data_IF_708012725071
#
_entry.id   IF_708012725071
#
_cell.length_a   1.000
_cell.length_b   1.000
_cell.length_c   1.000
_cell.angle_alpha   90.00
_cell.angle_beta   90.00
_cell.angle_gamma   90.00
#
_symmetry.space_group_name_H-M   'P 1'
#
loop_
_entity.id
_entity.type
_entity.pdbx_description
1 polymer ?
#
# COMPACT_ATOMS: atom_id res chain seq x y z
N UNK A 1 -37.45 -17.79 -3.22
CA UNK A 1 -35.73 -17.43 -3.30
C UNK A 1 -35.59 -17.06 -4.36
N UNK A 2 -35.54 -15.24 -4.21
CA UNK A 2 -34.82 -14.33 -5.24
C UNK A 2 -33.12 -14.58 -4.87
N UNK A 3 -32.14 -15.51 -6.13
CA UNK A 3 -30.66 -15.24 -6.02
C UNK A 3 -30.81 -13.62 -6.05
N UNK A 4 -30.35 -13.20 -4.96
CA UNK A 4 -29.13 -11.78 -4.64
C UNK A 4 -28.35 -11.85 -6.23
N UNK A 5 -28.70 -10.74 -7.15
CA UNK A 5 -27.20 -10.74 -8.27
C UNK A 5 -26.05 -10.62 -7.72
N UNK A 6 -25.09 -11.69 -7.78
CA UNK A 6 -23.94 -11.85 -7.24
C UNK A 6 -23.17 -10.18 -7.86
N UNK A 7 -23.58 -9.13 -6.81
CA UNK A 7 -21.97 -7.87 -7.10
C UNK A 7 -20.91 -8.82 -7.27
N UNK A 8 -20.28 -8.03 -8.71
CA UNK A 8 -18.46 -8.85 -8.70
C UNK A 8 -17.46 -7.98 -7.78
N UNK A 9 -16.76 -9.35 -6.96
CA UNK A 9 -15.79 -8.65 -6.41
C UNK A 9 -14.90 -7.81 -6.91
N UNK A 10 -14.11 -6.56 -6.66
CA UNK A 10 -13.68 -6.06 -7.32
C UNK A 10 -12.14 -6.48 -6.89
N UNK A 11 -11.36 -7.03 -7.80
CA UNK A 11 -9.36 -6.99 -7.47
C UNK A 11 -8.74 -6.42 -7.14
N UNK A 12 -8.99 -5.00 -7.88
CA UNK A 12 -8.41 -3.34 -7.88
C UNK A 12 -9.46 -2.46 -7.60
N UNK A 13 -9.35 -1.81 -6.52
CA UNK A 13 -10.40 -0.62 -6.98
C UNK A 13 -9.33 0.84 -6.63
N UNK A 14 -9.22 1.29 -7.70
CA UNK A 14 -8.06 2.61 -7.69
C UNK A 14 -9.69 3.83 -7.01
N UNK A 15 -9.32 4.53 -6.14
CA UNK A 15 -9.92 5.88 -5.76
C UNK A 15 -8.96 6.83 -5.82
N UNK A 16 -10.36 7.87 -6.69
CA UNK A 16 -9.81 9.17 -7.35
C UNK A 16 -10.94 10.07 -7.42
N UNK A 17 -11.59 10.32 -6.17
CA UNK A 17 -13.05 10.62 -6.83
C UNK A 17 -13.11 12.10 -6.09
N UNK A 18 -14.16 12.71 -5.10
CA UNK A 18 -14.13 13.30 -4.37
C UNK A 18 -13.08 13.69 -3.30
N UNK A 19 -12.59 14.85 -3.44
CA UNK A 19 -11.73 15.18 -2.56
C UNK A 19 -12.23 15.80 -0.55
N UNK A 20 -12.90 15.51 -0.66
CA UNK A 20 -13.88 15.35 0.55
C UNK A 20 -13.11 14.42 2.18
N UNK A 21 -13.31 14.53 3.14
CA UNK A 21 -13.03 13.72 4.25
C UNK A 21 -14.33 12.67 4.18
N UNK A 22 -15.41 13.19 3.82
CA UNK A 22 -16.53 12.14 3.75
C UNK A 22 -16.58 11.41 2.58
N UNK A 23 -16.50 12.07 1.53
CA UNK A 23 -16.14 11.47 0.03
C UNK A 23 -15.20 10.73 0.28
N UNK A 24 -14.15 10.86 0.55
CA UNK A 24 -13.29 9.74 0.72
C UNK A 24 -13.16 8.24 1.65
N UNK A 25 -13.77 8.60 2.86
CA UNK A 25 -14.22 7.88 3.87
C UNK A 25 -15.50 6.73 3.20
N UNK A 26 -16.02 7.45 3.16
CA UNK A 26 -17.33 6.91 2.42
C UNK A 26 -16.72 5.70 1.38
N UNK A 27 -16.09 6.21 0.66
CA UNK A 27 -15.64 5.59 -1.09
C UNK A 27 -14.50 4.53 -0.17
N UNK A 28 -13.70 4.44 0.65
CA UNK A 28 -12.92 3.72 1.30
C UNK A 28 -13.69 2.27 2.09
N UNK A 29 -14.78 2.68 2.56
CA UNK A 29 -15.59 2.11 2.88
C UNK A 29 -16.39 1.18 1.89
N UNK A 30 -16.71 1.42 0.90
CA UNK A 30 -17.30 1.54 0.00
C UNK A 30 -16.90 0.42 -1.33
N UNK A 31 -15.31 0.60 -1.27
CA UNK A 31 -14.19 -0.09 -2.01
C UNK A 31 -14.05 -1.59 -1.14
N UNK A 32 -13.82 -1.46 0.15
CA UNK A 32 -13.42 -2.92 1.12
C UNK A 32 -14.58 -3.58 1.24
N UNK A 33 -16.19 -3.39 1.19
CA UNK A 33 -17.06 -3.91 1.19
C UNK A 33 -16.87 -4.74 -0.17
N UNK A 34 -16.73 -4.66 -1.45
CA UNK A 34 -16.55 -5.23 -2.63
C UNK A 34 -15.24 -5.45 -3.19
N UNK A 35 -14.16 -5.53 -2.17
CA UNK A 35 -13.18 -5.89 -2.47
C UNK A 35 -12.93 -7.45 -2.19
N UNK A 36 -12.11 -8.02 -3.06
CA UNK A 36 -12.51 -9.92 -3.08
C UNK A 36 -11.27 -9.86 -2.46
N UNK A 37 -11.20 -11.34 -1.90
CA UNK A 37 -9.88 -11.81 -1.35
C UNK A 37 -8.69 -11.65 -2.52
N UNK A 38 -8.10 -10.92 -1.47
CA UNK A 38 -6.49 -10.52 -2.02
C UNK A 38 -6.74 -9.34 -3.28
N UNK A 39 -7.48 -8.68 -2.75
CA UNK A 39 -7.93 -7.48 -3.80
C UNK A 39 -6.86 -6.34 -2.89
N UNK A 40 -6.60 -5.30 -3.58
CA UNK A 40 -6.00 -3.95 -3.10
C UNK A 40 -6.56 -2.87 -3.85
N UNK A 41 -6.54 -1.89 -2.60
CA UNK A 41 -6.99 -0.83 -3.02
C UNK A 41 -6.13 0.69 -3.15
N UNK A 42 -6.27 1.38 -3.77
CA UNK A 42 -5.60 2.67 -4.40
C UNK A 42 -6.15 3.66 -4.20
N UNK A 43 -5.84 4.71 -2.98
CA UNK A 43 -6.25 5.86 -2.62
C UNK A 43 -5.06 6.97 -3.28
N UNK A 44 -5.86 7.88 -4.21
CA UNK A 44 -4.95 8.63 -4.65
C UNK A 44 -4.87 10.26 -3.80
N UNK A 45 -3.94 11.08 -4.18
CA UNK A 45 -3.80 12.01 -3.47
C UNK A 45 -3.45 12.48 -1.96
N UNK A 46 -3.14 11.05 -1.12
CA UNK A 46 -2.25 11.71 0.02
C UNK A 46 -0.99 12.55 -0.45
N UNK A 47 -0.99 13.06 0.83
CA UNK A 47 -0.01 14.09 1.22
C UNK A 47 0.42 15.31 0.65
N UNK A 48 -1.03 15.34 -0.76
CA UNK A 48 -1.60 16.89 -1.35
C UNK A 48 -1.96 17.56 -0.50
N UNK A 49 -0.66 18.78 -0.85
CA UNK A 49 -1.66 20.24 0.55
C UNK A 49 -3.19 20.52 -0.26
N UNK A 50 -3.19 20.32 -1.04
CA UNK A 50 -4.56 20.98 -2.06
C UNK A 50 -5.68 19.77 -1.57
N UNK A 51 -5.41 18.93 -1.06
CA UNK A 51 -6.24 17.72 -0.82
C UNK A 51 -5.75 16.74 0.40
N UNK A 52 -5.35 17.91 1.42
CA UNK A 52 -5.17 17.06 2.93
C UNK A 52 -6.15 16.40 3.19
N UNK A 53 -7.60 16.43 2.96
CA UNK A 53 -8.55 15.89 3.91
C UNK A 53 -8.59 14.10 3.23
N UNK A 54 -7.79 14.36 1.87
CA UNK A 54 -7.60 13.22 1.46
C UNK A 54 -6.78 11.92 2.44
N UNK A 55 -5.94 12.37 2.91
CA UNK A 55 -4.53 12.19 4.20
C UNK A 55 -4.93 12.10 5.33
N UNK A 56 -5.65 13.06 5.71
CA UNK A 56 -6.66 12.87 6.70
C UNK A 56 -7.76 11.72 7.21
N UNK A 57 -8.91 11.49 6.08
CA UNK A 57 -9.44 10.59 6.22
C UNK A 57 -8.99 9.51 5.86
N UNK A 58 -7.43 8.59 5.45
CA UNK A 58 -6.83 7.37 5.24
C UNK A 58 -6.45 7.20 6.46
N UNK A 59 -5.77 8.41 7.27
CA UNK A 59 -5.61 7.82 8.47
C UNK A 59 -6.52 7.29 9.88
N UNK A 60 -7.57 7.85 9.61
CA UNK A 60 -9.31 7.94 10.49
C UNK A 60 -9.61 6.61 9.77
N UNK A 61 -9.51 6.31 9.01
CA UNK A 61 -10.17 4.81 8.46
C UNK A 61 -9.18 3.81 8.79
N UNK A 62 -8.01 3.38 8.55
CA UNK A 62 -6.73 2.81 9.28
C UNK A 62 -7.06 2.91 10.63
N UNK A 63 -7.57 3.34 11.51
CA UNK A 63 -7.90 3.46 12.26
C UNK A 63 -8.88 3.26 12.99
N UNK A 64 -9.79 3.15 12.34
CA UNK A 64 -11.15 2.42 12.62
C UNK A 64 -11.53 0.95 12.15
N UNK A 65 -10.82 0.86 10.93
CA UNK A 65 -10.53 -0.60 10.48
C UNK A 65 -9.08 -1.23 10.52
N UNK A 66 -8.94 -2.09 11.70
CA UNK A 66 -7.61 -2.62 12.22
C UNK A 66 -7.28 -3.40 10.90
N UNK A 67 -7.66 -4.00 10.26
CA UNK A 67 -8.12 -5.32 9.54
C UNK A 67 -7.41 -4.85 8.00
N UNK A 68 -7.40 -3.27 8.02
CA UNK A 68 -6.85 -2.49 6.82
C UNK A 68 -5.42 -2.41 6.75
N UNK A 69 -4.56 -2.75 5.95
CA UNK A 69 -3.47 -1.93 6.48
C UNK A 69 -2.84 -1.19 4.82
N UNK A 70 -2.19 0.06 5.11
CA UNK A 70 -1.21 0.30 3.99
C UNK A 70 -0.21 -0.64 3.95
N UNK A 71 0.34 -0.86 3.06
CA UNK A 71 1.07 -1.69 2.31
C UNK A 71 2.22 -0.75 1.90
N UNK A 72 1.95 -0.23 1.45
CA UNK A 72 2.90 0.89 0.13
C UNK A 72 2.31 2.21 0.04
N UNK A 73 2.91 3.39 -0.03
CA UNK A 73 2.90 4.71 -0.45
C UNK A 73 4.19 5.14 -1.64
N UNK A 74 3.29 6.04 -2.36
CA UNK A 74 4.70 6.63 -3.17
C UNK A 74 3.83 7.43 -4.28
N UNK A 75 4.41 8.38 -5.33
CA UNK A 75 3.74 9.31 -6.42
C UNK A 75 2.32 9.50 -5.94
N UNK A 76 2.48 9.70 -4.19
CA UNK A 76 0.78 10.50 -3.70
C UNK A 76 0.07 9.69 -3.61
N UNK A 77 0.27 8.29 -3.87
CA UNK A 77 -0.79 7.32 -3.56
C UNK A 77 -0.66 6.30 -2.55
N UNK A 78 -1.61 5.85 -1.76
CA UNK A 78 -1.35 4.59 -0.97
C UNK A 78 -2.33 3.95 -1.24
N UNK A 79 -1.63 2.48 -0.92
CA UNK A 79 -1.90 0.93 -1.23
C UNK A 79 -2.21 -0.08 -0.04
N UNK A 80 -3.42 -0.28 -0.16
CA UNK A 80 -3.76 -0.47 1.28
C UNK A 80 -4.82 -2.37 0.87
N UNK A 81 -4.67 -2.84 1.73
CA UNK A 81 -4.38 -4.88 1.44
C UNK A 81 -5.37 -5.03 3.07
N UNK A 82 -6.06 -6.19 2.81
CA UNK A 82 -6.28 -7.00 4.54
C UNK A 82 -5.39 -7.16 5.13
N UNK A 83 -5.61 -7.82 6.41
CA UNK A 83 -3.97 -7.97 7.15
C UNK A 83 -3.40 -9.49 6.99
N UNK A 84 -4.31 -10.40 6.25
CA UNK A 84 -4.19 -11.60 5.83
C UNK A 84 -3.25 -11.57 4.61
N UNK A 85 -3.08 -10.72 3.55
CA UNK A 85 -2.28 -10.41 2.75
C UNK A 85 -1.27 -9.41 2.54
N UNK A 86 -0.75 -8.52 3.90
CA UNK A 86 -0.12 -7.72 4.11
C UNK A 86 1.56 -8.88 3.67
N UNK A 87 1.84 -9.72 4.35
CA UNK A 87 3.09 -10.50 3.84
C UNK A 87 3.09 -10.87 2.63
N UNK A 88 2.22 -11.08 1.75
CA UNK A 88 2.52 -11.65 0.42
C UNK A 88 2.78 -9.69 -0.43
N UNK A 89 1.84 -9.16 -0.07
CA UNK A 89 2.43 -7.48 -0.94
C UNK A 89 3.58 -6.96 -0.26
N UNK A 90 3.92 -7.01 0.95
CA UNK A 90 5.31 -6.74 0.77
C UNK A 90 6.32 -7.04 0.19
N UNK A 91 6.38 -8.76 0.36
CA UNK A 91 7.20 -9.35 -0.48
C UNK A 91 7.27 -8.95 -1.80
N UNK A 92 6.15 -8.64 -2.55
CA UNK A 92 5.77 -8.44 -3.97
C UNK A 92 6.24 -7.12 -3.92
N UNK A 93 6.24 -5.80 -3.92
CA UNK A 93 6.44 -4.50 -4.01
C UNK A 93 8.61 -5.30 -3.59
N UNK A 94 8.29 -5.61 -2.71
CA UNK A 94 10.13 -5.69 -2.39
C UNK A 94 10.65 -6.48 -3.47
N UNK A 95 10.42 -7.30 -4.18
CA UNK A 95 10.98 -7.66 -5.31
C UNK A 95 10.28 -6.83 -6.79
N UNK A 96 9.43 -5.97 -6.82
CA UNK A 96 8.96 -5.05 -8.26
C UNK A 96 10.03 -4.63 -9.02
N UNK A 97 11.01 -3.54 -7.74
CA UNK A 97 12.13 -2.80 -8.47
C UNK A 97 13.22 -3.74 -9.57
N UNK A 98 13.30 -4.72 -9.13
CA UNK A 98 14.31 -5.70 -10.15
C UNK A 98 13.14 -5.67 -12.03
N UNK A 99 12.01 -6.26 -11.60
CA UNK A 99 11.23 -6.25 -12.24
C UNK A 99 10.72 -4.97 -13.52
N UNK A 100 10.68 -3.82 -12.57
CA UNK A 100 10.36 -2.72 -13.65
C UNK A 100 11.89 -2.05 -13.96
N UNK A 101 13.08 -2.37 -13.40
CA UNK A 101 14.77 -1.88 -13.82
C UNK A 101 14.55 -2.63 -15.23
N UNK A 102 14.51 -3.84 -15.44
CA UNK A 102 14.64 -4.91 -16.60
C UNK A 102 13.72 -4.04 -17.36
N UNK A 103 12.87 -3.47 -16.99
CA UNK A 103 11.78 -2.91 -17.85
C UNK A 103 12.33 -1.53 -18.48
N UNK A 104 13.49 -0.72 -17.99
CA UNK A 104 13.93 0.50 -18.12
C UNK A 104 13.22 1.52 -17.34
N UNK A 105 12.46 1.21 -16.23
CA UNK A 105 11.54 1.89 -15.14
C UNK A 105 12.50 1.89 -13.72
N UNK A 106 12.77 3.09 -13.76
CA UNK A 106 13.86 2.92 -12.00
C UNK A 106 12.91 3.59 -11.03
N UNK A 107 12.68 2.86 -10.39
CA UNK A 107 11.89 3.05 -9.16
C UNK A 107 12.71 2.74 -8.07
N UNK A 108 13.28 3.79 -6.77
CA UNK A 108 13.63 3.21 -5.77
C UNK A 108 12.69 2.77 -4.33
N UNK A 109 12.50 1.31 -3.92
CA UNK A 109 12.38 1.12 -2.86
C UNK A 109 12.68 1.46 -1.62
N UNK A 110 12.28 2.37 -0.68
CA UNK A 110 12.68 2.55 0.50
C UNK A 110 11.65 1.86 1.33
N UNK A 111 12.29 0.81 2.52
CA UNK A 111 11.50 -0.11 3.62
C UNK A 111 11.69 0.72 4.49
N UNK A 112 10.89 1.04 5.44
CA UNK A 112 10.54 1.94 6.81
C UNK A 112 10.83 1.05 7.86
N UNK A 113 11.69 0.48 8.47
CA UNK A 113 11.08 -0.77 9.34
C UNK A 113 11.95 -0.17 10.31
N UNK A 114 11.22 0.82 11.12
CA UNK A 114 11.04 1.09 12.60
C UNK A 114 10.38 0.36 13.86
N UNK A 115 11.31 -0.12 15.16
CA UNK A 115 11.39 -0.85 16.29
C UNK A 115 10.15 -1.35 16.11
N UNK A 116 9.05 -1.32 16.13
CA UNK A 116 7.58 -1.47 16.69
C UNK A 116 6.63 -1.74 15.09
N UNK A 117 7.02 -3.02 14.33
CA UNK A 117 5.68 -3.59 13.71
C UNK A 117 5.62 -2.39 12.77
N UNK A 118 5.34 -1.38 12.62
CA UNK A 118 4.79 -1.01 11.56
C UNK A 118 5.72 -0.41 10.31
N UNK A 119 5.81 -0.88 9.60
CA UNK A 119 6.93 -1.66 8.60
C UNK A 119 5.93 -0.99 7.01
N UNK A 120 6.82 0.60 6.28
CA UNK A 120 6.20 0.98 5.13
C UNK A 120 7.00 0.55 3.92
N UNK A 121 6.65 -0.07 2.49
CA UNK A 121 7.37 0.53 1.72
C UNK A 121 7.02 1.73 1.00
N UNK A 122 7.75 2.32 0.99
CA UNK A 122 7.55 4.15 0.15
C UNK A 122 8.73 4.03 -1.02
N UNK A 123 8.00 4.61 -2.58
CA UNK A 123 8.65 4.37 -3.64
C UNK A 123 8.58 5.65 -3.95
N UNK A 124 9.72 5.90 -5.01
CA UNK A 124 10.53 7.07 -5.44
C UNK A 124 11.10 7.22 -6.61
N UNK A 125 11.03 7.84 -7.34
CA UNK A 125 11.94 7.99 -8.84
C UNK A 125 13.25 7.82 -8.70
N UNK A 126 14.60 7.17 -9.22
CA UNK A 126 15.58 6.95 -8.93
C UNK A 126 16.37 7.18 -10.56
N UNK A 127 17.33 7.86 -10.24
CA UNK A 127 18.25 7.46 -11.19
C UNK A 127 19.06 5.96 -11.92
N UNK A 128 18.86 6.06 -13.13
CA UNK A 128 19.67 4.47 -13.45
C UNK A 128 20.58 3.70 -12.73
N UNK A 129 21.90 4.64 -11.98
CA UNK A 129 23.09 3.80 -11.43
C UNK A 129 22.71 4.32 -9.63
N UNK A 130 21.23 4.40 -9.42
CA UNK A 130 21.05 4.92 -8.51
C UNK A 130 20.74 3.50 -7.85
N UNK A 131 21.29 2.69 -6.71
CA UNK A 131 20.71 1.67 -5.70
C UNK A 131 18.78 1.43 -5.26
N UNK A 132 18.30 0.75 -6.04
CA UNK A 132 16.93 0.10 -6.37
C UNK A 132 16.44 0.28 -4.92
N UNK A 133 17.07 0.13 -3.76
CA UNK A 133 16.73 -0.30 -2.53
C UNK A 133 17.06 0.53 -1.03
N UNK A 134 16.40 1.39 -0.47
CA UNK A 134 17.01 1.85 1.13
C UNK A 134 16.07 1.09 1.61
N UNK A 135 17.08 0.85 2.65
CA UNK A 135 16.53 0.31 4.46
C UNK A 135 16.42 1.12 5.26
N UNK A 136 15.43 1.86 5.54
CA UNK A 136 15.46 3.12 6.90
C UNK A 136 14.78 2.78 8.75
N UNK A 137 15.77 2.98 9.07
CA UNK A 137 15.19 2.44 10.57
C UNK A 137 16.72 1.52 11.28
N UNK A 138 16.14 0.42 10.93
CA UNK A 138 17.06 -0.94 11.80
C UNK A 138 18.26 -1.02 10.66
N UNK A 139 19.19 -1.58 11.37
CA UNK A 139 20.56 -2.05 10.55
C UNK A 139 20.13 -3.42 9.94
N UNK A 140 19.57 -3.46 8.88
CA UNK A 140 19.28 -4.86 8.07
C UNK A 140 20.64 -4.44 7.22
N UNK A 141 21.05 -5.60 7.05
CA UNK A 141 22.10 -5.81 6.28
C UNK A 141 22.24 -6.27 4.62
N UNK A 142 20.87 -7.15 4.55
CA UNK A 142 20.56 -7.41 3.16
C UNK A 142 18.91 -7.60 3.02
N UNK A 143 18.80 -7.68 1.96
CA UNK A 143 17.21 -7.64 1.52
C UNK A 143 17.04 -8.77 2.11
N UNK A 144 17.76 -9.88 2.24
CA UNK A 144 17.14 -11.54 2.58
C UNK A 144 16.82 -11.34 3.99
N UNK A 145 17.53 -10.73 4.66
CA UNK A 145 17.37 -10.65 6.30
C UNK A 145 16.12 -9.66 6.57
N UNK A 146 15.92 -8.82 5.55
CA UNK A 146 14.29 -7.90 5.78
C UNK A 146 13.37 -8.76 5.67
N UNK A 147 13.21 -9.58 4.26
CA UNK A 147 12.36 -10.76 3.94
C UNK A 147 11.82 -11.68 5.03
N UNK A 148 13.47 -12.56 5.38
CA UNK A 148 13.12 -13.44 6.56
C UNK A 148 12.43 -12.61 7.98
N UNK A 149 12.48 -11.21 8.75
CA UNK A 149 11.61 -10.97 9.40
C UNK A 149 10.43 -10.48 8.80
N UNK A 150 9.77 -10.05 7.79
CA UNK A 150 8.74 -10.30 7.28
C UNK A 150 7.57 -11.43 7.90
N UNK A 151 8.33 -12.54 7.35
CA UNK A 151 7.85 -13.70 7.51
C UNK A 151 7.29 -14.15 8.63
N UNK A 152 8.09 -14.07 9.74
CA UNK A 152 7.53 -13.82 11.39
C UNK A 152 6.56 -13.32 11.80
N UNK A 153 6.42 -12.20 11.10
CA UNK A 153 5.42 -11.02 11.65
C UNK A 153 4.17 -11.07 11.35
N UNK A 154 3.85 -12.36 10.50
CA UNK A 154 2.54 -12.66 10.34
C UNK A 154 1.46 -13.64 11.27
#
# INVERSE_FOLDING_TARGET
RMLSPQVPLLRFAHIDGEHSYDGVYSDLQLAQRYLAPGGLIVLDDIFNMNSACCTHALFDYLRDHPLVHCVAMGYRKAYLCESRWLGFYRKFFLETPDLLGAAGIHVRLCFNAWANERSYVTFDDCGADEPHYQIIGRRFHTLKETLGTLDHAS
#
